data_IF_302031825507
#
_entry.id   IF_302031825507
#
_cell.length_a   1.000
_cell.length_b   1.000
_cell.length_c   1.000
_cell.angle_alpha   90.00
_cell.angle_beta   90.00
_cell.angle_gamma   90.00
#
_symmetry.space_group_name_H-M   'P 1'
#
loop_
_entity.id
_entity.type
_entity.pdbx_description
1 polymer ?
#
# COMPACT_ATOMS: atom_id res chain seq x y z
N UNK A 1 1.61 -1.22 1.40
CA UNK A 1 1.14 0.28 1.94
C UNK A 1 2.16 1.37 2.16
N UNK A 2 2.46 2.48 1.13
CA UNK A 2 3.04 3.53 1.67
C UNK A 2 2.63 4.66 2.24
N UNK A 3 3.82 5.54 2.84
CA UNK A 3 2.95 6.88 3.45
C UNK A 3 3.85 7.42 2.94
N UNK A 4 3.11 8.85 2.57
CA UNK A 4 3.79 10.06 2.02
C UNK A 4 3.88 11.22 2.88
N UNK A 5 5.10 12.26 2.95
CA UNK A 5 4.64 13.64 3.62
C UNK A 5 3.72 14.38 3.28
N UNK A 6 3.01 14.30 3.76
CA UNK A 6 1.60 15.47 3.19
C UNK A 6 2.39 16.91 3.27
N UNK A 7 2.12 17.54 1.94
CA UNK A 7 2.63 18.93 1.49
C UNK A 7 1.00 19.84 1.57
N UNK A 8 1.02 20.78 0.20
CA UNK A 8 -0.50 21.30 0.22
C UNK A 8 -1.15 20.60 -0.51
N UNK A 9 -2.18 19.28 -0.06
CA UNK A 9 -3.03 18.90 -0.37
C UNK A 9 -2.98 17.52 -0.01
N UNK A 10 -3.93 16.38 -0.87
CA UNK A 10 -3.47 15.19 -0.85
C UNK A 10 -2.42 14.91 -2.15
N UNK A 11 -1.91 13.23 -1.79
CA UNK A 11 -0.66 12.84 -2.61
C UNK A 11 -0.99 12.63 -3.96
N UNK A 12 -0.79 12.93 -5.39
CA UNK A 12 -1.35 13.00 -6.28
C UNK A 12 -0.67 11.82 -7.01
N UNK A 13 -0.67 10.31 -7.06
CA UNK A 13 0.20 9.63 -7.67
C UNK A 13 1.02 10.12 -9.09
N UNK A 14 0.35 10.80 -9.89
CA UNK A 14 0.40 11.30 -10.89
C UNK A 14 2.05 12.14 -11.29
N UNK A 15 1.95 12.79 -10.09
CA UNK A 15 2.82 13.95 -10.03
C UNK A 15 3.78 13.19 -8.89
N UNK A 16 3.71 12.88 -7.58
CA UNK A 16 4.66 11.89 -6.77
C UNK A 16 5.20 12.88 -6.42
N UNK A 17 5.02 14.28 -6.31
CA UNK A 17 5.89 15.29 -5.83
C UNK A 17 6.29 15.09 -4.24
N UNK A 18 5.42 14.42 -3.21
CA UNK A 18 5.94 14.46 -2.24
C UNK A 18 6.82 13.22 -1.66
N UNK A 19 7.70 13.40 -0.70
CA UNK A 19 8.50 11.74 -0.29
C UNK A 19 8.01 10.81 0.20
N UNK A 20 8.26 9.62 -0.17
CA UNK A 20 7.28 8.34 0.57
C UNK A 20 8.21 8.57 2.08
N UNK A 21 7.92 8.15 3.45
CA UNK A 21 8.41 8.26 4.50
C UNK A 21 8.37 7.21 5.12
N UNK A 22 7.80 6.16 4.69
CA UNK A 22 7.52 4.93 5.26
C UNK A 22 6.97 3.87 3.86
N UNK A 23 7.30 2.42 3.86
CA UNK A 23 6.40 1.09 3.38
C UNK A 23 6.86 -0.08 3.89
N UNK A 24 5.88 -0.31 3.97
CA UNK A 24 5.48 -1.66 4.54
C UNK A 24 5.04 -2.81 3.36
N UNK A 25 5.76 -3.83 3.59
CA UNK A 25 4.94 -5.21 2.93
C UNK A 25 5.21 -6.31 3.87
N UNK A 26 4.29 -7.56 3.71
CA UNK A 26 4.13 -8.45 4.15
C UNK A 26 4.40 -9.61 3.61
N UNK A 27 5.32 -10.51 3.52
CA UNK A 27 5.29 -11.53 2.35
C UNK A 27 4.76 -12.85 2.99
N UNK A 28 4.08 -13.48 2.47
CA UNK A 28 3.58 -14.56 3.34
C UNK A 28 3.86 -15.97 3.15
N UNK A 29 5.84 -16.66 2.39
CA UNK A 29 5.75 -17.44 2.34
C UNK A 29 6.46 -17.11 3.84
N UNK A 30 7.30 -16.07 4.62
CA UNK A 30 8.19 -16.42 5.64
C UNK A 30 7.29 -15.65 7.01
N UNK A 31 6.25 -15.15 6.61
CA UNK A 31 5.15 -14.48 7.33
C UNK A 31 5.85 -13.25 8.20
N UNK A 32 6.89 -12.54 7.21
CA UNK A 32 7.06 -11.63 8.03
C UNK A 32 6.62 -10.42 7.38
N UNK A 33 6.46 -9.35 8.44
CA UNK A 33 6.48 -7.61 8.11
C UNK A 33 7.78 -6.75 7.62
N UNK A 34 8.24 -6.73 6.42
CA UNK A 34 9.43 -5.93 5.79
C UNK A 34 8.83 -4.40 6.04
N UNK A 35 9.62 -3.88 6.78
CA UNK A 35 9.03 -1.95 6.89
C UNK A 35 10.58 -1.26 6.63
N UNK A 36 10.24 -0.09 5.56
CA UNK A 36 11.60 0.55 5.65
C UNK A 36 11.00 1.73 6.22
N UNK A 37 11.59 2.71 6.54
CA UNK A 37 11.56 3.78 7.15
C UNK A 37 12.66 4.92 7.43
N UNK A 38 12.52 6.03 7.39
CA UNK A 38 13.71 7.05 7.66
C UNK A 38 13.96 7.38 9.05
N UNK A 39 13.31 6.95 10.20
CA UNK A 39 14.00 6.93 11.48
C UNK A 39 13.77 5.82 12.55
N UNK A 40 14.36 6.36 13.73
CA UNK A 40 14.56 5.06 14.75
C UNK A 40 12.62 4.32 15.17
N UNK A 41 13.10 3.18 14.97
CA UNK A 41 11.94 2.27 15.11
C UNK A 41 12.90 0.96 16.33
N UNK A 42 12.13 0.98 17.11
CA UNK A 42 12.22 -0.27 18.31
C UNK A 42 10.95 -1.63 17.85
N UNK A 43 12.02 -2.42 17.20
CA UNK A 43 10.93 -3.31 16.82
C UNK A 43 10.40 -4.55 17.99
N UNK A 44 11.42 -4.23 19.35
CA UNK A 44 10.75 -4.60 20.49
C UNK A 44 9.46 -4.14 21.31
N UNK A 45 9.18 -3.43 20.43
CA UNK A 45 7.93 -1.91 21.28
C UNK A 45 6.85 -2.24 19.89
N UNK A 46 7.20 -3.29 18.78
CA UNK A 46 6.06 -3.10 18.01
C UNK A 46 4.36 -3.42 18.63
N UNK A 47 3.63 -2.43 18.14
CA UNK A 47 2.38 -2.81 19.06
C UNK A 47 1.67 -4.12 18.29
N UNK A 48 2.30 -4.37 16.66
CA UNK A 48 2.00 -6.29 16.65
C UNK A 48 3.18 -7.24 16.94
N UNK A 49 2.66 -7.95 18.02
CA UNK A 49 3.40 -8.69 18.68
C UNK A 49 3.02 -10.39 17.89
N UNK A 50 2.37 -10.49 17.15
CA UNK A 50 1.80 -11.80 16.54
C UNK A 50 2.89 -12.24 15.19
N UNK A 51 3.44 -11.12 14.69
CA UNK A 51 4.48 -11.65 13.78
C UNK A 51 5.83 -10.83 13.73
N UNK A 52 6.28 -11.27 13.11
CA UNK A 52 7.54 -11.12 12.88
C UNK A 52 7.96 -9.53 12.32
N UNK A 53 8.54 -8.26 12.88
CA UNK A 53 8.70 -7.22 12.02
C UNK A 53 10.13 -7.21 11.77
N UNK A 54 10.57 -6.76 10.44
CA UNK A 54 11.87 -6.37 10.19
C UNK A 54 12.25 -4.52 9.28
N UNK A 55 12.52 -4.40 10.48
CA UNK A 55 12.39 -2.86 10.43
C UNK A 55 13.95 -2.69 9.24
N UNK A 56 14.08 -2.18 8.35
CA UNK A 56 15.13 -1.56 7.82
C UNK A 56 15.40 0.62 7.89
N UNK A 57 15.86 0.68 8.88
CA UNK A 57 16.13 1.86 8.91
C UNK A 57 17.03 2.81 7.94
N UNK A 58 16.63 3.29 6.95
CA UNK A 58 17.39 4.14 5.92
C UNK A 58 17.61 6.13 6.14
N UNK A 59 18.93 6.26 5.35
CA UNK A 59 19.24 7.36 5.94
C UNK A 59 18.37 8.59 5.44
N UNK A 60 17.72 8.18 4.34
CA UNK A 60 17.02 9.31 3.65
C UNK A 60 16.04 8.67 2.56
N UNK A 61 14.97 8.73 1.89
CA UNK A 61 13.87 8.59 0.91
C UNK A 61 14.91 7.61 0.00
N UNK A 62 16.41 8.28 -0.64
CA UNK A 62 16.61 7.60 -2.16
C UNK A 62 17.00 5.86 -1.24
N UNK A 63 17.53 6.09 -0.25
CA UNK A 63 17.92 4.65 0.64
C UNK A 63 17.19 4.02 0.36
N UNK A 64 15.82 4.38 1.32
CA UNK A 64 14.82 4.04 1.47
C UNK A 64 14.51 3.45 -0.15
N UNK A 65 13.89 4.06 -1.02
CA UNK A 65 13.40 3.26 -2.24
C UNK A 65 14.23 2.57 -2.83
N UNK A 66 15.71 2.28 -2.78
CA UNK A 66 17.06 1.75 -3.02
C UNK A 66 16.84 0.27 -2.87
N UNK A 67 16.66 -0.03 -1.38
CA UNK A 67 16.45 -1.07 -0.34
C UNK A 67 15.66 -1.69 -0.47
N UNK A 68 13.77 -0.94 -0.54
CA UNK A 68 12.95 -1.57 -0.95
C UNK A 68 12.96 -2.20 -2.51
N UNK A 69 13.44 -1.36 -3.56
CA UNK A 69 13.34 -2.11 -5.34
C UNK A 69 14.22 -3.35 -4.81
N UNK A 70 15.31 -3.18 -4.03
CA UNK A 70 16.23 -4.70 -3.98
C UNK A 70 15.49 -6.01 -3.04
N UNK A 71 14.86 -5.26 -2.37
CA UNK A 71 13.86 -6.20 -1.80
C UNK A 71 13.09 -6.89 -2.37
N UNK A 72 12.61 -6.32 -2.75
CA UNK A 72 11.30 -6.42 -3.88
C UNK A 72 11.73 -7.62 -5.32
N UNK A 73 12.60 -6.80 -6.06
CA UNK A 73 13.12 -7.89 -6.78
C UNK A 73 14.40 -9.16 -6.75
N UNK A 74 14.32 -9.00 -5.42
CA UNK A 74 15.66 -10.57 -5.20
C UNK A 74 13.89 -11.36 -4.52
N UNK A 75 12.81 -11.10 -3.90
CA UNK A 75 11.61 -11.74 -3.82
C UNK A 75 10.56 -12.05 -4.39
N UNK A 76 10.72 -11.12 -5.53
CA UNK A 76 9.85 -11.53 -6.86
C UNK A 76 8.62 -11.95 -6.64
N UNK A 77 7.77 -11.18 -5.84
CA UNK A 77 6.32 -11.60 -5.76
C UNK A 77 5.99 -11.96 -7.16
N UNK A 78 4.77 -13.08 -6.74
CA UNK A 78 4.10 -13.52 -8.32
C UNK A 78 2.33 -12.55 -8.08
N UNK A 79 2.17 -12.06 -7.01
CA UNK A 79 0.82 -11.63 -6.49
C UNK A 79 1.07 -10.39 -5.57
N UNK A 80 0.56 -9.11 -5.94
CA UNK A 80 0.40 -7.98 -5.26
C UNK A 80 -0.19 -7.54 -4.73
N UNK A 81 -0.53 -7.28 -3.52
CA UNK A 81 -2.31 -6.89 -3.04
C UNK A 81 -2.01 -5.65 -2.03
N UNK A 82 -3.27 -4.92 -1.64
CA UNK A 82 -3.22 -3.67 -1.04
C UNK A 82 -4.22 -3.36 -1.26
N UNK A 83 -5.04 -2.32 -0.24
CA UNK A 83 -6.07 -1.46 -0.39
C UNK A 83 -6.00 0.03 -1.25
N UNK A 84 -6.23 -0.07 -2.35
CA UNK A 84 -6.46 0.97 -3.64
C UNK A 84 -5.49 0.91 -4.35
N UNK A 85 -4.49 -0.10 -4.24
CA UNK A 85 -2.89 -0.67 -4.20
C UNK A 85 -2.43 -0.28 -5.90
N UNK A 86 -3.91 -0.43 -6.87
CA UNK A 86 -3.76 -0.53 -8.08
C UNK A 86 -4.03 1.01 -8.78
N UNK A 87 -4.04 2.07 -7.98
CA UNK A 87 -4.63 3.89 -8.22
C UNK A 87 -4.22 4.37 -7.51
N UNK A 88 -3.25 3.79 -6.07
CA UNK A 88 -2.53 4.63 -5.20
C UNK A 88 -1.05 4.30 -5.38
N UNK A 89 -0.76 3.28 -4.09
CA UNK A 89 0.59 3.11 -4.27
C UNK A 89 1.70 2.60 -5.15
N UNK A 90 0.91 2.21 -6.31
CA UNK A 90 1.95 1.06 -7.35
C UNK A 90 1.89 2.64 -7.89
N UNK A 91 1.23 3.31 -8.45
CA UNK A 91 1.17 4.43 -9.68
C UNK A 91 2.59 5.45 -8.99
N UNK A 92 2.45 5.59 -7.50
CA UNK A 92 3.02 6.50 -6.57
C UNK A 92 3.98 6.58 -6.38
N UNK A 93 4.17 5.21 -6.08
CA UNK A 93 5.53 4.38 -6.33
C UNK A 93 6.91 4.16 -7.51
N UNK A 94 5.93 4.04 -8.66
CA UNK A 94 6.63 4.04 -9.98
C UNK A 94 7.40 5.25 -10.27
N UNK A 95 6.10 6.47 -9.85
CA UNK A 95 6.60 7.96 -10.73
C UNK A 95 7.96 8.28 -9.60
N UNK A 96 7.36 8.07 -8.16
CA UNK A 96 8.47 8.77 -6.97
C UNK A 96 10.20 7.96 -7.41
N UNK A 97 10.21 6.77 -7.79
CA UNK A 97 11.10 5.55 -7.91
C UNK A 97 11.77 6.85 -9.40
N UNK A 98 11.23 6.84 -10.59
CA UNK A 98 11.08 7.86 -11.58
C UNK A 98 11.85 9.13 -11.40
N UNK A 99 11.15 9.88 -10.52
CA UNK A 99 11.78 11.04 -9.92
C UNK A 99 13.13 11.11 -9.38
N UNK A 100 13.16 10.78 -8.18
CA UNK A 100 13.90 10.70 -7.49
C UNK A 100 15.43 9.90 -8.14
N UNK A 101 15.43 9.35 -9.06
CA UNK A 101 16.36 8.60 -9.52
C UNK A 101 16.07 9.38 -10.88
N UNK A 102 16.26 10.29 -11.11
CA UNK A 102 16.45 10.88 -13.06
C UNK A 102 16.00 9.87 -14.04
N UNK A 103 15.00 9.13 -13.70
CA UNK A 103 14.29 8.32 -14.81
C UNK A 103 15.46 7.39 -15.80
N UNK A 104 16.15 6.69 -14.75
CA UNK A 104 17.39 5.58 -14.92
C UNK A 104 16.72 4.46 -14.95
N UNK A 105 15.15 4.31 -14.77
CA UNK A 105 14.67 2.56 -15.04
C UNK A 105 14.88 2.04 -14.00
N UNK A 106 15.37 1.91 -12.55
CA UNK A 106 14.70 2.06 -11.01
C UNK A 106 13.88 1.53 -11.33
N UNK A 107 12.43 1.83 -11.62
CA UNK A 107 11.29 1.24 -11.64
C UNK A 107 11.04 -0.36 -12.19
N UNK A 108 11.84 -0.29 -13.68
CA UNK A 108 11.78 -1.58 -14.02
C UNK A 108 12.36 -2.81 -13.38
N UNK A 109 13.06 -2.54 -12.34
CA UNK A 109 13.48 -3.92 -11.28
C UNK A 109 12.31 -4.17 -10.47
N UNK A 110 11.10 -3.71 -10.27
CA UNK A 110 10.05 -4.35 -9.88
C UNK A 110 9.11 -5.43 -10.90
N UNK A 111 9.84 -5.44 -12.04
CA UNK A 111 9.24 -6.37 -13.00
C UNK A 111 10.56 -7.65 -13.28
N UNK A 112 10.09 -9.02 -12.83
CA UNK A 112 11.21 -9.62 -13.47
C UNK A 112 11.52 -9.92 -14.50
N UNK A 113 10.77 -9.04 -15.01
CA UNK A 113 10.90 -9.25 -17.42
C UNK A 113 11.93 -7.49 -17.33
N UNK A 114 12.01 -6.83 -16.31
CA UNK A 114 12.25 -5.80 -16.79
C UNK A 114 11.59 -4.58 -17.33
N UNK A 115 10.18 -5.13 -17.46
CA UNK A 115 8.74 -3.76 -18.49
C UNK A 115 7.77 -3.73 -17.32
N UNK A 116 7.73 -2.44 -17.18
CA UNK A 116 6.74 -1.79 -16.75
C UNK A 116 5.95 -0.85 -17.35
N UNK A 117 4.71 -1.22 -17.92
CA UNK A 117 3.75 -0.37 -18.69
C UNK A 117 2.88 0.88 -18.26
N UNK A 118 3.18 1.94 -18.57
CA UNK A 118 2.43 2.80 -17.85
C UNK A 118 0.49 2.65 -18.81
N UNK A 119 -0.45 2.93 -18.49
CA UNK A 119 -1.85 3.13 -18.97
C UNK A 119 -2.35 4.04 -18.37
N UNK A 120 -3.20 4.70 -19.28
CA UNK A 120 -4.18 5.28 -18.93
C UNK A 120 -5.82 4.79 -18.21
N UNK A 121 -6.03 5.07 -17.18
CA UNK A 121 -7.09 4.20 -17.14
C UNK A 121 -7.94 5.25 -16.21
N UNK A 122 -9.83 5.25 -16.48
CA UNK A 122 -10.38 5.58 -15.23
C UNK A 122 -10.55 5.26 -13.96
N UNK A 123 -9.87 5.83 -12.86
CA UNK A 123 -10.36 5.09 -11.40
C UNK A 123 -11.74 5.89 -10.71
N UNK A 124 -12.10 4.88 -10.26
CA UNK A 124 -13.05 4.80 -9.37
C UNK A 124 -12.71 5.26 -8.41
N UNK A 125 -12.59 6.58 -7.90
CA UNK A 125 -11.91 7.05 -6.17
C UNK A 125 -13.00 6.42 -5.63
N UNK A 126 -12.14 6.42 -4.50
CA UNK A 126 -13.09 6.25 -2.74
C UNK A 126 -14.18 6.65 -2.87
N UNK A 127 -14.30 8.01 -3.35
CA UNK A 127 -15.77 8.89 -2.88
C UNK A 127 -16.74 8.82 -3.66
N UNK A 128 -16.59 8.08 -5.18
CA UNK A 128 -17.26 7.89 -6.50
C UNK A 128 -18.62 7.25 -5.72
N UNK A 129 -18.56 6.55 -4.85
CA UNK A 129 -19.74 5.72 -4.41
C UNK A 129 -21.20 6.56 -4.01
N UNK A 130 -20.93 7.82 -3.68
CA UNK A 130 -21.90 8.84 -3.38
C UNK A 130 -22.38 9.58 -4.76
N UNK A 131 -21.63 9.79 -5.44
CA UNK A 131 -21.89 11.05 -6.14
C UNK A 131 -21.55 9.99 -7.77
N UNK A 132 -22.66 9.73 -8.41
CA UNK A 132 -22.63 8.82 -10.05
C UNK A 132 -22.34 10.28 -10.69
N UNK A 133 -22.02 11.49 -10.45
CA UNK A 133 -22.13 12.26 -11.35
C UNK A 133 -20.57 13.58 -11.55
N UNK A 134 -19.95 12.40 -10.81
CA UNK A 134 -18.70 13.43 -10.80
C UNK A 134 -17.69 12.86 -11.98
N UNK A 135 -16.72 13.62 -12.82
CA UNK A 135 -16.25 13.40 -14.00
C UNK A 135 -15.36 11.57 -13.45
N UNK A 136 -15.12 11.23 -14.04
CA UNK A 136 -14.17 9.78 -14.08
C UNK A 136 -12.61 10.74 -14.08
N UNK A 137 -11.85 10.55 -12.94
CA UNK A 137 -10.67 11.35 -12.95
C UNK A 137 -9.75 10.17 -13.48
N UNK A 138 -9.35 10.90 -14.47
CA UNK A 138 -8.10 10.05 -15.12
C UNK A 138 -6.80 9.71 -14.58
N UNK A 139 -6.87 8.41 -14.13
CA UNK A 139 -5.43 7.60 -13.32
C UNK A 139 -4.81 7.40 -13.97
N UNK A 140 -3.75 7.13 -13.62
CA UNK A 140 -2.37 6.49 -14.08
C UNK A 140 -2.34 4.93 -13.11
N UNK A 141 -2.36 4.00 -14.19
CA UNK A 141 -2.57 2.29 -13.52
C UNK A 141 -0.77 2.03 -15.04
N UNK A 142 -0.76 1.14 -14.27
CA UNK A 142 0.20 0.14 -14.15
C UNK A 142 0.42 -0.84 -14.29
N UNK A 143 1.49 -1.71 -15.08
CA UNK A 143 1.45 -3.21 -15.31
C UNK A 143 3.00 -3.37 -15.42
N UNK A 144 2.96 -4.21 -13.99
CA UNK A 144 4.76 -4.57 -13.76
C UNK A 144 4.93 -6.21 -14.50
N UNK A 145 5.03 -6.56 -15.62
CA UNK A 145 5.36 -7.79 -16.17
C UNK A 145 5.41 -9.02 -15.18
N UNK A 146 4.95 -9.48 -15.50
CA UNK A 146 4.97 -10.89 -14.20
C UNK A 146 4.98 -10.57 -13.08
N UNK A 147 4.57 -9.63 -12.81
CA UNK A 147 3.25 -8.98 -11.32
C UNK A 147 1.91 -9.30 -11.65
N UNK A 148 1.36 -10.01 -10.61
CA UNK A 148 -0.31 -9.83 -10.99
C UNK A 148 -0.68 -8.67 -9.61
N UNK A 149 -1.36 -7.66 -9.91
CA UNK A 149 -2.35 -6.63 -8.98
C UNK A 149 -3.24 -7.11 -8.65
N UNK A 150 -3.58 -7.38 -7.66
CA UNK A 150 -4.44 -7.59 -6.91
C UNK A 150 -5.13 -6.96 -6.45
N UNK A 151 -6.04 -5.64 -6.33
CA UNK A 151 -6.31 -4.33 -5.30
C UNK A 151 -7.27 -5.50 -4.48
N UNK A 152 -7.06 -5.24 -3.08
CA UNK A 152 -7.97 -5.86 -2.42
C UNK A 152 -9.68 -5.47 -1.92
N UNK A 153 -9.51 -3.92 -2.26
CA UNK A 153 -10.44 -3.08 -2.25
C UNK A 153 -11.48 -3.32 -3.10
N UNK A 154 -11.21 -3.48 -4.68
CA UNK A 154 -11.79 -3.87 -5.69
C UNK A 154 -12.22 -5.35 -5.76
N UNK A 155 -11.37 -6.31 -5.27
CA UNK A 155 -11.97 -7.39 -4.92
C UNK A 155 -13.12 -7.32 -3.99
N UNK A 156 -13.08 -6.78 -2.36
CA UNK A 156 -13.95 -6.62 -1.92
C UNK A 156 -15.32 -6.06 -1.92
N UNK A 157 -15.38 -5.10 -3.45
CA UNK A 157 -16.74 -5.01 -3.81
C UNK A 157 -17.21 -5.88 -4.27
N UNK A 158 -16.21 -6.35 -5.07
CA UNK A 158 -16.75 -7.20 -6.31
C UNK A 158 -17.70 -8.70 -5.56
N UNK A 159 -16.97 -9.15 -4.66
CA UNK A 159 -16.86 -10.48 -4.21
C UNK A 159 -17.52 -10.76 -2.28
N UNK A 160 -17.35 -9.50 -1.85
CA UNK A 160 -17.39 -9.13 -0.44
C UNK A 160 -19.09 -9.07 -0.60
N UNK A 161 -19.80 -9.55 -1.56
CA UNK A 161 -21.62 -9.32 -1.36
C UNK A 161 -22.44 -10.06 0.02
N UNK A 162 -21.30 -10.65 0.99
CA UNK A 162 -22.01 -10.51 2.22
C UNK A 162 -22.36 -9.71 3.01
N UNK A 163 -21.16 -9.10 2.89
CA UNK A 163 -21.31 -7.36 3.74
C UNK A 163 -22.07 -6.54 3.11
N UNK A 164 -22.72 -7.00 1.73
CA UNK A 164 -23.68 -5.52 1.35
C UNK A 164 -22.93 -4.76 0.50
N UNK A 165 -24.02 -3.58 0.63
CA UNK A 165 -23.00 -2.30 -0.36
C UNK A 165 -22.64 -1.56 0.98
N UNK A 166 -21.35 -0.94 1.24
CA UNK A 166 -20.96 0.08 2.48
C UNK A 166 -20.90 1.51 2.50
N UNK A 167 -21.22 2.26 3.63
CA UNK A 167 -20.90 3.67 3.14
C UNK A 167 -19.86 4.00 2.97
N UNK A 168 -18.60 4.00 3.23
CA UNK A 168 -17.79 4.22 3.01
C UNK A 168 -16.80 2.59 2.78
N UNK A 169 -15.56 2.81 1.94
CA UNK A 169 -14.76 1.74 1.10
C UNK A 169 -13.22 2.34 1.49
N UNK A 170 -13.71 2.85 2.67
CA UNK A 170 -12.33 3.34 3.34
C UNK A 170 -11.76 1.90 3.59
N UNK A 171 -10.60 1.74 4.01
CA UNK A 171 -9.93 0.78 4.81
C UNK A 171 -10.33 0.63 6.41
N UNK A 172 -10.26 1.72 6.83
CA UNK A 172 -10.80 1.81 8.17
C UNK A 172 -12.00 1.26 8.84
N UNK A 173 -13.29 1.80 7.83
CA UNK A 173 -14.44 1.34 7.65
C UNK A 173 -14.75 -0.42 7.64
N UNK A 174 -14.53 -0.73 6.49
CA UNK A 174 -13.64 -2.18 5.90
C UNK A 174 -13.38 -3.17 7.07
N UNK A 175 -12.51 -2.33 7.65
CA UNK A 175 -11.93 -3.48 8.51
C UNK A 175 -12.53 -3.60 10.18
N UNK A 176 -13.65 -2.45 10.14
CA UNK A 176 -14.53 -2.20 10.80
C UNK A 176 -15.41 -3.38 11.08
N UNK A 177 -16.22 -3.31 10.07
CA UNK A 177 -17.10 -4.11 9.36
C UNK A 177 -16.65 -6.07 9.13
N UNK A 178 -15.34 -5.86 8.77
CA UNK A 178 -15.29 -7.37 8.69
C UNK A 178 -14.60 -7.82 10.00
N UNK A 179 -13.59 -7.26 10.73
CA UNK A 179 -12.94 -7.53 11.70
C UNK A 179 -13.31 -7.42 13.06
N UNK A 180 -14.18 -6.29 13.16
CA UNK A 180 -14.57 -5.22 14.24
C UNK A 180 -13.49 -4.51 14.90
N UNK A 181 -12.31 -3.84 13.97
CA UNK A 181 -11.45 -3.57 14.55
C UNK A 181 -11.26 -2.07 13.36
N UNK A 182 -10.54 -1.17 13.99
CA UNK A 182 -10.36 -0.05 13.41
C UNK A 182 -8.78 0.12 13.21
N UNK A 183 -8.12 1.23 12.57
CA UNK A 183 -7.12 1.56 12.41
C UNK A 183 -6.32 1.99 13.91
N UNK A 184 -5.51 2.21 13.53
CA UNK A 184 -4.49 2.88 14.94
C UNK A 184 -4.96 4.35 15.14
N UNK A 185 -5.52 5.30 16.16
CA UNK A 185 -5.89 6.58 15.87
C UNK A 185 -4.25 7.30 16.27
N UNK A 186 -4.33 8.45 16.10
CA UNK A 186 -2.82 9.34 16.12
C UNK A 186 -2.95 9.77 17.34
N UNK A 187 -3.88 9.82 18.04
CA UNK A 187 -3.57 10.30 19.27
C UNK A 187 -3.82 11.40 19.83
N UNK A 188 -2.58 12.53 19.78
CA UNK A 188 -2.79 13.64 20.20
C UNK A 188 -2.18 14.50 19.12
N UNK A 189 -1.37 14.03 17.78
CA UNK A 189 -1.55 14.10 16.55
C UNK A 189 -2.44 14.19 15.83
N UNK A 190 -2.64 15.48 15.36
CA UNK A 190 -4.06 16.01 14.32
C UNK A 190 -3.80 15.55 12.66
N UNK A 191 -2.03 15.10 12.04
CA UNK A 191 -2.41 14.40 10.72
C UNK A 191 -0.73 13.30 10.77
N UNK A 192 -0.53 12.27 9.82
CA UNK A 192 0.43 11.79 9.85
C UNK A 192 1.43 12.41 9.63
N UNK A 193 1.84 13.50 9.28
CA UNK A 193 3.22 14.54 9.04
C UNK A 193 3.24 14.90 10.57
N UNK A 194 2.84 15.49 11.53
CA UNK A 194 2.59 15.21 12.79
C UNK A 194 3.13 13.95 13.66
N UNK A 195 2.71 12.82 13.68
CA UNK A 195 2.77 11.84 13.90
C UNK A 195 4.45 11.05 13.15
N UNK A 196 4.64 11.21 12.27
CA UNK A 196 6.19 11.10 11.66
C UNK A 196 7.25 12.16 12.38
N UNK A 197 6.93 13.09 12.85
CA UNK A 197 7.93 14.02 12.87
C UNK A 197 8.33 14.10 14.89
N UNK A 198 7.08 13.81 15.20
CA UNK A 198 7.10 13.61 16.98
C UNK A 198 6.85 12.42 17.79
N UNK A 199 6.49 11.36 16.78
CA UNK A 199 6.54 10.04 17.29
C UNK A 199 6.49 8.99 16.40
N UNK A 200 7.87 8.80 15.78
CA UNK A 200 7.99 8.12 14.53
C UNK A 200 7.90 6.36 14.98
N UNK A 201 7.67 5.58 16.15
CA UNK A 201 7.96 4.47 16.40
C UNK A 201 5.92 4.24 16.25
N UNK A 202 5.00 5.18 16.47
CA UNK A 202 4.04 5.38 16.79
C UNK A 202 3.46 5.37 15.01
N UNK A 203 4.18 6.22 14.10
CA UNK A 203 4.05 6.37 12.73
C UNK A 203 4.35 4.56 12.40
N UNK A 204 5.61 4.52 12.52
CA UNK A 204 5.58 2.72 11.37
C UNK A 204 4.67 1.91 11.81
N UNK A 205 4.58 2.01 13.10
CA UNK A 205 2.96 0.94 14.01
C UNK A 205 1.82 1.39 13.00
N UNK A 206 1.67 2.31 12.85
CA UNK A 206 0.32 2.87 11.87
C UNK A 206 0.42 2.27 10.92
N UNK A 207 1.74 2.39 9.85
CA UNK A 207 1.59 1.93 8.18
C UNK A 207 1.64 0.22 8.34
N UNK A 208 1.78 -0.74 9.88
CA UNK A 208 2.51 -1.94 9.40
C UNK A 208 1.03 -2.44 10.04
N UNK A 209 0.23 -1.60 10.61
CA UNK A 209 -1.52 -1.96 11.07
C UNK A 209 -1.94 -1.88 9.55
N UNK A 210 -1.83 -0.97 8.77
CA UNK A 210 -2.77 -0.67 7.57
C UNK A 210 -2.60 -2.28 6.53
N UNK A 211 -1.29 -2.92 7.05
CA UNK A 211 -0.98 -3.99 6.37
C UNK A 211 -1.49 -5.47 6.53
N UNK A 212 -1.38 -4.80 7.95
CA UNK A 212 -1.71 -6.11 9.07
C UNK A 212 -3.73 -6.63 8.83
N UNK A 213 -4.10 -5.26 8.65
CA UNK A 213 -5.76 -5.01 8.30
C UNK A 213 -5.85 -6.03 7.36
N UNK A 214 -5.37 -5.77 5.94
CA UNK A 214 -5.43 -6.36 5.05
C UNK A 214 -5.31 -8.12 5.34
N UNK A 215 -4.01 -8.76 5.45
CA UNK A 215 -3.77 -9.48 5.41
C UNK A 215 -4.72 -10.37 6.62
N UNK A 216 -5.09 -9.91 7.83
CA UNK A 216 -6.57 -10.53 8.80
C UNK A 216 -7.64 -10.66 7.59
N UNK A 217 -8.07 -9.79 7.08
CA UNK A 217 -9.27 -9.45 6.64
C UNK A 217 -8.97 -10.84 5.17
N UNK A 218 -7.39 -11.09 4.79
CA UNK A 218 -7.34 -12.36 3.74
C UNK A 218 -7.98 -13.77 4.28
N UNK A 219 -7.18 -13.56 5.70
CA UNK A 219 -7.14 -14.69 6.56
C UNK A 219 -8.57 -15.46 6.81
N UNK A 220 -9.55 -13.94 6.81
CA UNK A 220 -11.41 -14.50 7.21
C UNK A 220 -11.79 -14.78 5.83
N UNK A 221 -12.05 -13.77 4.69
CA UNK A 221 -12.64 -13.50 4.07
C UNK A 221 -12.07 -14.70 2.50
N UNK A 222 -10.66 -15.14 2.51
CA UNK A 222 -10.00 -15.53 1.52
C UNK A 222 -10.14 -15.06 -0.06
N UNK A 223 -10.44 -13.94 0.14
CA UNK A 223 -10.72 -13.64 -1.48
C UNK A 223 -9.59 -13.53 -2.58
N UNK A 224 -8.10 -13.40 -1.97
CA UNK A 224 -7.29 -13.43 -2.76
C UNK A 224 -7.42 -15.00 -3.45
N UNK A 225 -7.31 -15.95 -2.73
CA UNK A 225 -7.46 -17.54 -3.18
C UNK A 225 -8.90 -18.22 -3.92
N UNK A 226 -9.54 -16.71 -3.60
CA UNK A 226 -10.97 -17.29 -4.56
C UNK A 226 -10.76 -16.31 -5.80
N UNK A 227 -10.10 -15.35 -6.33
CA UNK A 227 -9.45 -14.59 -7.70
C UNK A 227 -8.82 -15.61 -8.13
N UNK A 228 -7.33 -16.36 -7.47
CA UNK A 228 -6.54 -17.11 -8.23
C UNK A 228 -7.36 -18.41 -8.74
N UNK A 229 -8.22 -18.85 -7.72
CA UNK A 229 -8.69 -20.25 -8.17
C UNK A 229 -10.07 -20.24 -9.17
N UNK A 230 -9.99 -18.94 -9.97
CA UNK A 230 -11.03 -18.83 -10.44
C UNK A 230 -10.13 -18.69 -12.19
N UNK A 231 -9.47 -17.69 -11.43
CA UNK A 231 -8.44 -17.60 -13.05
C UNK A 231 -7.36 -18.87 -13.02
N UNK A 232 -7.46 -19.97 -12.49
CA UNK A 232 -7.15 -21.28 -13.21
C UNK A 232 -7.90 -22.32 -13.51
N UNK A 233 -9.43 -21.79 -13.78
CA UNK A 233 -10.17 -22.77 -14.46
C UNK A 233 -10.58 -22.11 -15.71
#
# INVERSE_FOLDING_TARGET
DIECRFGQGFPDPKDADQEITAITMKNNIDDVYYTFGCGEYDTSKALMQTHEVRYQKCADERELLHKFVYHWARECPDVVTGWNVEFFDIPYLINRIRKVFNNNGREKFLSPWRMVDGKEAFGTGINQAKHNHLPKVKASKYEIKGVAILDYMAIFKKFGYTYGPQESYKLDHIANVVLGEKKLDFGEASNLNELYDNDHQKFIDYNIKDVELIDRMEDKLGLITLCLTMAYK
#
